data_IF_965269963144
#
_entry.id   IF_965269963144
#
_cell.length_a   1.000
_cell.length_b   1.000
_cell.length_c   1.000
_cell.angle_alpha   90.00
_cell.angle_beta   90.00
_cell.angle_gamma   90.00
#
_symmetry.space_group_name_H-M   'P 1'
#
loop_
_entity.id
_entity.type
_entity.pdbx_description
1 polymer ?
#
# COMPACT_ATOMS: atom_id res chain seq x y z
N UNK A 1 -1.12 -7.14 18.03
CA UNK A 1 -0.61 -7.15 16.48
C UNK A 1 -1.55 -6.00 15.41
N UNK A 2 -0.74 -5.92 14.31
CA UNK A 2 -0.89 -5.10 13.49
C UNK A 2 -1.16 -5.54 11.95
N UNK A 3 -2.06 -5.13 10.96
CA UNK A 3 -2.17 -5.84 9.73
C UNK A 3 -2.41 -4.33 9.12
N UNK A 4 -1.99 -4.11 8.15
CA UNK A 4 -1.88 -2.56 7.33
C UNK A 4 -1.76 -3.13 6.08
N UNK A 5 -2.54 -2.52 4.70
CA UNK A 5 -2.50 -2.78 3.16
C UNK A 5 -2.16 -1.49 2.74
N UNK A 6 -1.09 -1.13 1.71
CA UNK A 6 -1.31 -0.24 1.01
C UNK A 6 -0.48 1.08 2.03
N UNK A 7 -1.26 1.90 2.02
CA UNK A 7 -1.13 2.88 2.78
C UNK A 7 -1.25 2.79 4.23
N UNK A 8 -1.83 2.10 4.00
CA UNK A 8 -1.89 1.48 5.68
C UNK A 8 -0.62 0.57 6.09
N UNK A 9 0.07 0.13 5.39
CA UNK A 9 1.39 -0.45 5.35
C UNK A 9 2.22 0.49 5.30
N UNK A 10 2.08 1.59 4.98
CA UNK A 10 3.00 2.79 5.69
C UNK A 10 2.75 3.27 6.79
N UNK A 11 1.54 3.44 6.95
CA UNK A 11 1.12 3.45 8.57
C UNK A 11 1.72 2.93 9.94
N UNK A 12 1.57 1.56 9.23
CA UNK A 12 2.05 0.54 10.29
C UNK A 12 3.16 0.53 10.66
N UNK A 13 4.27 0.45 9.22
CA UNK A 13 5.67 0.51 9.74
C UNK A 13 5.91 1.86 10.59
N UNK A 14 5.29 3.16 10.40
CA UNK A 14 5.89 4.39 10.85
C UNK A 14 5.18 3.99 12.82
N UNK A 15 4.46 3.35 13.03
CA UNK A 15 4.43 2.47 14.18
C UNK A 15 5.04 1.99 14.96
N UNK A 16 5.29 0.84 14.01
CA UNK A 16 6.42 0.10 14.57
C UNK A 16 7.57 0.63 14.83
N UNK A 17 8.08 1.69 13.70
CA UNK A 17 9.51 2.43 14.39
C UNK A 17 9.49 3.43 15.18
N UNK A 18 8.22 3.86 15.41
CA UNK A 18 8.30 5.08 16.42
C UNK A 18 7.98 3.88 17.87
N UNK A 19 8.30 3.06 18.14
CA UNK A 19 7.89 1.93 18.88
C UNK A 19 6.94 1.58 19.74
N UNK A 20 5.53 1.39 19.03
CA UNK A 20 4.69 1.55 19.34
C UNK A 20 4.17 -0.46 19.90
N UNK A 21 3.64 -0.67 21.05
CA UNK A 21 4.10 -2.25 21.37
C UNK A 21 3.15 -3.64 20.31
N UNK A 22 3.47 -3.77 19.45
CA UNK A 22 2.89 -4.33 18.45
C UNK A 22 3.78 -5.51 19.05
N UNK A 23 3.02 -7.18 18.86
CA UNK A 23 4.24 -8.62 19.18
C UNK A 23 4.90 -9.04 18.05
N UNK A 24 3.72 -8.71 16.76
CA UNK A 24 3.77 -9.16 15.31
C UNK A 24 3.50 -8.10 14.26
N UNK A 25 3.49 -7.98 13.05
CA UNK A 25 2.65 -7.19 12.08
C UNK A 25 2.21 -8.05 10.94
N UNK A 26 1.43 -7.55 9.82
CA UNK A 26 1.47 -8.21 8.36
C UNK A 26 1.03 -6.88 7.94
N UNK A 27 1.88 -7.00 6.68
CA UNK A 27 1.79 -5.84 5.24
C UNK A 27 1.17 -6.51 4.25
N UNK A 28 -0.19 -5.96 4.24
CA UNK A 28 -0.39 -6.20 2.51
C UNK A 28 0.44 -5.48 0.92
N UNK A 29 0.66 -5.33 0.18
CA UNK A 29 1.20 -4.52 -1.00
C UNK A 29 1.65 -3.50 -0.33
N UNK A 30 2.51 -3.12 0.66
CA UNK A 30 2.72 -1.84 1.60
C UNK A 30 3.02 -1.00 0.18
N UNK A 31 2.76 0.16 0.84
CA UNK A 31 3.22 1.65 0.04
C UNK A 31 4.76 2.24 0.37
N UNK A 32 5.57 1.21 0.85
CA UNK A 32 7.05 1.60 0.80
C UNK A 32 7.59 2.09 0.02
N UNK A 33 7.52 2.62 -1.09
CA UNK A 33 7.26 3.34 -2.01
C UNK A 33 7.06 3.30 -2.76
N UNK A 34 6.80 5.26 -3.76
CA UNK A 34 5.65 5.09 -5.04
C UNK A 34 6.26 5.15 -6.63
N UNK A 35 5.73 4.70 -6.91
CA UNK A 35 5.62 4.49 -8.71
C UNK A 35 6.30 5.87 -9.72
N UNK A 36 7.01 7.01 -9.21
CA UNK A 36 7.79 7.97 -9.32
C UNK A 36 8.85 7.80 -9.75
N UNK A 37 9.25 8.45 -10.85
CA UNK A 37 10.94 8.42 -11.27
C UNK A 37 11.36 9.41 -10.51
N UNK A 38 12.51 9.54 -10.51
CA UNK A 38 13.99 10.72 -9.26
C UNK A 38 12.89 12.10 -10.01
N UNK A 39 13.07 12.25 -10.78
CA UNK A 39 12.34 13.61 -11.86
C UNK A 39 11.05 13.92 -11.26
N UNK A 40 10.52 12.97 -11.50
CA UNK A 40 8.86 13.20 -10.79
C UNK A 40 8.87 13.52 -9.29
N UNK A 41 9.74 12.88 -8.30
CA UNK A 41 9.97 13.14 -7.12
C UNK A 41 10.49 14.26 -6.73
N UNK A 42 11.55 14.89 -7.86
CA UNK A 42 12.23 16.04 -7.82
C UNK A 42 11.18 17.26 -7.80
N UNK A 43 10.59 16.83 -8.95
CA UNK A 43 9.48 18.10 -8.93
C UNK A 43 8.16 17.74 -8.27
N UNK A 44 7.97 16.98 -7.99
CA UNK A 44 6.92 17.09 -6.55
C UNK A 44 7.77 18.09 -5.20
N UNK A 45 8.74 17.44 -4.74
CA UNK A 45 9.54 18.39 -3.48
C UNK A 45 9.41 19.81 -3.93
N UNK A 46 9.88 20.41 -5.08
CA UNK A 46 9.82 21.46 -5.49
C UNK A 46 8.87 22.35 -5.57
N UNK A 47 7.71 22.00 -6.30
CA UNK A 47 6.32 22.13 -6.37
C UNK A 47 5.39 22.88 -5.41
N UNK A 48 5.90 21.31 -4.26
CA UNK A 48 4.87 20.78 -3.30
C UNK A 48 4.74 22.56 -2.39
N UNK A 49 5.88 22.72 -1.77
CA UNK A 49 6.10 23.82 -1.17
C UNK A 49 5.35 25.85 -1.79
N UNK A 50 5.67 25.52 -3.17
CA UNK A 50 4.77 26.46 -3.47
C UNK A 50 3.12 26.17 -3.82
N UNK A 51 2.92 24.97 -4.04
CA UNK A 51 1.50 24.57 -4.11
C UNK A 51 1.15 24.90 -2.59
N UNK A 52 1.45 24.76 -1.44
CA UNK A 52 1.24 24.96 -0.41
C UNK A 52 1.03 26.37 0.05
N UNK A 53 1.70 27.71 -0.18
CA UNK A 53 1.58 28.84 -0.11
C UNK A 53 0.81 29.36 -0.54
N UNK A 54 0.41 28.64 -1.95
CA UNK A 54 -0.99 29.69 -2.63
C UNK A 54 -2.20 28.98 -2.16
N UNK A 55 -1.99 27.85 -1.58
CA UNK A 55 -3.88 27.19 -1.11
C UNK A 55 -4.13 25.63 -2.12
N UNK A 56 -3.31 26.02 -2.78
CA UNK A 56 -3.41 24.62 -3.93
C UNK A 56 -2.89 24.05 -3.34
N UNK A 57 -2.97 23.12 -2.40
CA UNK A 57 -2.30 21.50 -2.18
C UNK A 57 -3.30 20.59 -2.11
N UNK A 58 -4.88 21.03 -2.06
CA UNK A 58 -5.56 20.29 -1.32
C UNK A 58 -6.31 19.86 -3.32
N UNK A 59 -5.23 20.53 -4.45
CA UNK A 59 -5.58 20.06 -5.90
C UNK A 59 -4.69 18.49 -6.07
N UNK A 60 -5.66 18.06 -6.61
CA UNK A 60 -5.67 16.80 -7.44
C UNK A 60 -4.61 16.80 -8.53
N UNK A 61 -3.56 15.64 -7.68
CA UNK A 61 -2.43 15.48 -8.85
C UNK A 61 -2.64 15.40 -9.78
N UNK A 62 -1.74 16.22 -10.83
CA UNK A 62 -1.86 15.76 -11.88
C UNK A 62 -1.58 14.12 -12.95
N UNK A 63 -2.64 13.40 -13.95
CA UNK A 63 -2.56 12.64 -14.23
C UNK A 63 -3.41 11.22 -13.75
N UNK A 64 -4.69 12.31 -12.62
CA UNK A 64 -5.54 11.12 -11.98
C UNK A 64 -6.75 12.25 -12.15
N UNK A 65 -7.95 11.08 -11.98
CA UNK A 65 -9.20 10.94 -12.41
C UNK A 65 -10.11 11.96 -10.84
N UNK A 66 -11.04 12.27 -11.13
CA UNK A 66 -12.17 12.87 -10.06
C UNK A 66 -12.75 11.11 -9.52
N UNK A 67 -12.94 10.44 -10.70
CA UNK A 67 -14.09 9.31 -10.18
C UNK A 67 -12.83 8.05 -9.77
N UNK A 68 -13.07 7.19 -8.76
CA UNK A 68 -13.18 6.11 -8.52
C UNK A 68 -12.48 5.28 -9.81
N UNK A 69 -11.50 4.57 -9.26
CA UNK A 69 -10.82 3.82 -10.40
C UNK A 69 -11.68 2.79 -10.95
N UNK A 70 -12.14 1.76 -9.90
CA UNK A 70 -13.15 1.02 -10.51
C UNK A 70 -14.83 1.08 -11.02
N UNK A 71 -14.89 2.50 -11.24
CA UNK A 71 -15.77 2.65 -12.13
C UNK A 71 -15.66 3.17 -13.24
N UNK A 72 -14.22 3.59 -14.22
CA UNK A 72 -14.21 3.61 -14.93
C UNK A 72 -12.67 2.23 -16.11
N UNK A 73 -12.67 1.59 -15.00
CA UNK A 73 -11.76 0.91 -15.05
C UNK A 73 -12.39 -0.60 -15.37
N UNK A 74 -12.17 -1.03 -16.75
CA UNK A 74 -12.99 -2.73 -16.88
C UNK A 74 -11.94 -3.54 -15.85
N UNK A 75 -12.38 -4.52 -15.49
CA UNK A 75 -11.98 -6.06 -15.14
C UNK A 75 -10.30 -6.09 -15.72
N UNK A 76 -10.65 -6.56 -17.13
CA UNK A 76 -9.50 -7.35 -18.07
C UNK A 76 -7.98 -6.48 -17.52
N UNK A 77 -8.09 -5.15 -17.67
CA UNK A 77 -7.06 -4.06 -17.07
C UNK A 77 -6.94 -3.63 -15.87
N UNK A 78 -7.61 -3.98 -15.09
CA UNK A 78 -6.97 -3.43 -13.47
C UNK A 78 -6.14 -4.01 -13.25
N UNK A 79 -6.27 -2.95 -12.27
CA UNK A 79 -4.52 -3.47 -11.34
C UNK A 79 -4.55 -4.07 -9.96
N UNK A 80 -5.74 -4.20 -9.52
CA UNK A 80 -6.67 -4.26 -7.83
C UNK A 80 -6.27 -5.70 -7.66
N UNK A 81 -7.42 -6.36 -8.43
CA UNK A 81 -7.48 -7.84 -8.46
C UNK A 81 -7.47 -8.82 -9.63
N UNK A 82 -7.13 -10.11 -9.11
CA UNK A 82 -7.06 -10.75 -10.29
C UNK A 82 -8.72 -11.88 -10.29
N UNK A 83 -9.13 -11.72 -9.13
CA UNK A 83 -10.77 -12.31 -8.69
C UNK A 83 -11.41 -11.22 -9.49
N UNK A 84 -12.46 -11.92 -10.67
CA UNK A 84 -13.67 -11.17 -11.15
C UNK A 84 -15.10 -10.86 -10.40
N UNK A 85 -14.89 -12.02 -9.89
CA UNK A 85 -16.48 -11.86 -8.88
C UNK A 85 -15.51 -10.37 -7.53
N UNK A 86 -14.65 -11.06 -6.98
CA UNK A 86 -14.25 -9.32 -5.71
C UNK A 86 -13.90 -8.64 -6.78
N UNK A 87 -13.48 -8.16 -7.58
CA UNK A 87 -13.69 -7.02 -8.84
C UNK A 87 -15.11 -6.29 -8.80
N UNK A 88 -15.69 -7.16 -9.26
CA UNK A 88 -17.30 -6.83 -9.20
C UNK A 88 -18.22 -6.36 -7.73
N UNK A 89 -17.63 -7.07 -7.02
CA UNK A 89 -18.33 -6.89 -5.42
C UNK A 89 -17.87 -5.34 -5.09
N UNK A 90 -16.60 -5.19 -5.23
CA UNK A 90 -16.01 -3.74 -4.73
C UNK A 90 -16.54 -3.00 -5.57
N UNK A 91 -16.69 -3.17 -6.67
CA UNK A 91 -17.54 -2.15 -7.63
C UNK A 91 -19.20 -1.15 -7.49
N UNK A 92 -19.68 -3.23 -6.93
CA UNK A 92 -21.20 -2.54 -6.58
C UNK A 92 -21.23 -1.96 -5.48
N UNK A 93 -20.00 -2.33 -4.31
CA UNK A 93 -20.37 -1.18 -2.91
C UNK A 93 -20.02 0.37 -3.36
N UNK A 94 -19.57 0.83 -4.19
CA UNK A 94 -18.78 1.92 -4.84
C UNK A 94 -20.36 2.76 -5.28
N UNK A 95 -21.22 1.61 -6.46
CA UNK A 95 -22.44 1.80 -6.81
C UNK A 95 -23.59 2.55 -5.78
N UNK A 96 -23.57 1.67 -4.75
CA UNK A 96 -24.63 1.28 -3.92
C UNK A 96 -24.52 2.40 -2.57
N UNK A 97 -23.24 2.67 -2.67
CA UNK A 97 -22.67 4.25 -2.14
C UNK A 97 -21.36 4.55 -2.47
N UNK A 98 -21.65 5.26 -3.14
CA UNK A 98 -21.11 6.73 -4.10
C UNK A 98 -20.16 7.30 -2.85
N UNK A 99 -20.56 7.66 -2.00
CA UNK A 99 -19.50 8.51 -1.27
C UNK A 99 -18.14 7.58 -0.80
N UNK A 100 -18.15 6.29 -0.77
CA UNK A 100 -17.33 5.41 -0.36
C UNK A 100 -16.06 5.72 -1.77
N UNK A 101 -16.47 6.39 -2.65
CA UNK A 101 -15.81 6.35 -4.30
C UNK A 101 -14.50 7.89 -3.77
N UNK A 102 -13.60 7.86 -3.50
CA UNK A 102 -12.63 8.12 -3.84
C UNK A 102 -11.66 8.55 -5.06
N UNK A 103 -11.66 9.84 -5.47
CA UNK A 103 -10.95 9.99 -6.72
C UNK A 103 -9.20 9.78 -6.65
N UNK A 104 -9.02 10.23 -7.41
CA UNK A 104 -7.10 10.44 -7.66
C UNK A 104 -6.41 11.05 -6.34
N UNK A 105 -5.47 10.84 -5.75
CA UNK A 105 -4.56 11.43 -4.56
C UNK A 105 -4.87 13.05 -5.02
N UNK A 106 -4.53 13.80 -3.67
CA UNK A 106 -3.78 15.32 -4.07
C UNK A 106 -2.69 15.60 -4.02
N UNK A 107 -2.14 16.64 -4.67
CA UNK A 107 -0.94 16.97 -4.47
C UNK A 107 -0.20 16.87 -3.32
N UNK A 108 -1.11 17.65 -2.15
CA UNK A 108 -0.02 17.49 -0.67
C UNK A 108 -0.11 15.65 -0.28
N UNK A 109 -1.05 14.80 -0.41
CA UNK A 109 -0.98 13.64 -0.01
C UNK A 109 0.60 12.57 -0.79
N UNK A 110 0.52 13.36 -2.30
CA UNK A 110 1.80 12.33 -2.72
C UNK A 110 3.18 13.04 -2.43
N UNK A 111 3.02 14.47 -1.73
CA UNK A 111 4.34 14.91 -1.24
C UNK A 111 4.64 14.12 -0.12
N UNK A 112 3.26 14.41 0.96
CA UNK A 112 3.98 13.44 1.90
C UNK A 112 3.90 11.93 2.26
N UNK A 113 3.41 11.35 1.45
CA UNK A 113 3.95 10.14 0.92
C UNK A 113 5.40 10.17 0.34
N UNK A 114 6.20 10.87 -0.28
CA UNK A 114 7.04 10.59 -0.28
C UNK A 114 8.33 11.15 0.57
N UNK A 115 7.81 12.09 1.43
CA UNK A 115 8.39 12.29 2.65
C UNK A 115 8.67 11.21 4.05
N UNK A 116 7.03 10.64 3.62
CA UNK A 116 7.33 9.30 4.50
C UNK A 116 8.48 8.10 4.32
N UNK A 117 8.32 7.90 3.29
CA UNK A 117 8.40 6.58 2.22
C UNK A 117 10.35 7.14 2.96
N UNK A 118 10.87 8.25 2.36
CA UNK A 118 12.13 8.74 2.03
C UNK A 118 12.63 8.78 3.78
N UNK A 119 11.89 9.31 4.89
CA UNK A 119 11.99 9.11 6.90
C UNK A 119 12.43 7.77 6.74
N UNK A 120 11.39 6.73 6.83
CA UNK A 120 11.74 5.03 7.13
C UNK A 120 12.67 4.62 6.62
N UNK A 121 12.91 4.69 5.29
CA UNK A 121 14.38 4.48 4.89
C UNK A 121 15.82 4.80 5.27
N UNK A 122 15.88 5.80 6.56
CA UNK A 122 16.43 5.99 7.27
C UNK A 122 16.47 6.08 8.52
N UNK A 123 15.53 5.44 9.16
CA UNK A 123 15.39 4.53 10.05
C UNK A 123 15.50 2.96 10.74
N UNK A 124 16.07 2.74 11.89
CA UNK A 124 16.13 1.87 12.50
C UNK A 124 15.15 0.86 11.86
N UNK A 125 15.23 -0.28 11.98
CA UNK A 125 14.19 -1.45 11.36
C UNK A 125 13.69 -2.22 12.40
N UNK A 126 12.27 -2.32 13.03
CA UNK A 126 11.83 -2.68 14.04
C UNK A 126 12.30 -4.60 14.57
N UNK A 127 12.93 -4.56 15.71
CA UNK A 127 12.96 -6.13 15.96
C UNK A 127 11.63 -6.87 16.58
N UNK A 128 10.74 -6.84 15.34
CA UNK A 128 9.43 -7.63 15.65
C UNK A 128 9.42 -8.76 14.77
N UNK A 129 8.31 -9.71 14.44
CA UNK A 129 7.92 -10.85 13.45
C UNK A 129 7.38 -10.23 12.61
N UNK A 130 7.49 -9.78 11.26
CA UNK A 130 7.13 -8.96 9.93
C UNK A 130 6.42 -10.14 9.11
N UNK A 131 5.32 -10.16 8.47
CA UNK A 131 5.43 -10.81 7.27
C UNK A 131 4.75 -9.75 6.26
N UNK A 132 5.90 -9.80 5.01
CA UNK A 132 5.31 -8.74 3.88
C UNK A 132 4.53 -9.95 2.76
N UNK A 133 3.29 -9.08 2.31
CA UNK A 133 3.01 -9.63 1.31
C UNK A 133 3.24 -9.33 0.19
N UNK A 134 3.07 -9.45 -0.77
CA UNK A 134 3.43 -8.67 -2.42
C UNK A 134 3.14 -9.85 -3.45
N UNK A 135 2.29 -9.34 -4.22
CA UNK A 135 1.83 -9.86 -5.08
C UNK A 135 3.09 -10.18 -6.46
N UNK A 136 3.06 -11.12 -7.37
CA UNK A 136 3.63 -10.98 -8.09
C UNK A 136 3.76 -10.30 -9.23
N UNK A 137 2.05 -9.44 -9.62
CA UNK A 137 1.70 -8.43 -10.51
C UNK A 137 1.25 -7.59 -9.91
N UNK A 138 2.05 -7.18 -8.94
CA UNK A 138 1.71 -5.88 -8.34
C UNK A 138 2.44 -4.59 -9.28
N UNK A 139 1.87 -3.48 -9.38
CA UNK A 139 2.01 -2.39 -10.43
C UNK A 139 1.58 -1.14 -9.47
N UNK A 140 1.19 -1.12 -8.63
CA UNK A 140 0.56 0.15 -8.02
C UNK A 140 1.67 0.67 -7.26
N UNK A 141 2.42 -0.14 -6.36
CA UNK A 141 3.09 0.63 -5.47
C UNK A 141 4.65 -0.09 -5.88
N UNK A 142 5.66 0.66 -5.47
CA UNK A 142 6.89 0.34 -5.84
C UNK A 142 7.75 -1.19 -5.21
N UNK A 143 7.75 -2.17 -6.15
CA UNK A 143 7.77 -3.55 -5.31
C UNK A 143 9.32 -3.38 -5.38
N UNK A 144 10.42 -2.97 -6.05
CA UNK A 144 12.43 -2.19 -5.93
C UNK A 144 12.00 -1.88 -4.65
N UNK A 145 11.43 -0.66 -4.48
CA UNK A 145 11.23 -0.10 -2.75
C UNK A 145 10.56 -1.16 -1.66
N UNK A 146 10.08 -2.33 -2.05
CA UNK A 146 9.26 -3.09 -0.70
C UNK A 146 10.27 -3.73 -0.66
N UNK A 147 11.10 -4.68 -1.80
CA UNK A 147 12.15 -5.88 -1.29
C UNK A 147 12.95 -5.48 -1.21
N UNK A 148 13.74 -4.36 -1.42
CA UNK A 148 15.32 -3.31 -0.94
C UNK A 148 14.34 -3.02 0.71
N UNK A 149 13.27 -2.73 1.09
CA UNK A 149 13.27 -2.72 2.44
C UNK A 149 13.30 -4.12 2.87
N UNK A 150 12.83 -5.07 2.56
CA UNK A 150 12.48 -6.20 3.44
C UNK A 150 13.64 -6.85 2.95
N UNK A 151 14.63 -6.99 2.22
CA UNK A 151 16.43 -7.46 2.07
C UNK A 151 17.27 -7.10 3.49
N UNK A 152 16.95 -5.92 3.86
CA UNK A 152 17.45 -5.24 5.04
C UNK A 152 16.97 -5.56 6.25
N UNK A 153 15.56 -6.29 6.44
CA UNK A 153 15.13 -6.31 7.83
C UNK A 153 14.84 -7.48 8.43
N UNK A 154 15.77 -8.10 8.76
CA UNK A 154 16.44 -9.54 9.87
C UNK A 154 15.10 -10.08 9.69
N UNK A 155 13.74 -9.24 10.66
CA UNK A 155 12.60 -9.73 11.30
C UNK A 155 11.64 -9.88 10.46
N UNK A 156 11.57 -9.48 8.84
CA UNK A 156 10.70 -9.81 8.01
C UNK A 156 10.97 -10.26 6.90
N UNK A 157 9.79 -11.75 6.95
CA UNK A 157 9.64 -12.35 5.83
C UNK A 157 8.91 -11.94 4.74
N UNK A 158 9.72 -12.07 3.13
CA UNK A 158 8.50 -11.50 1.81
C UNK A 158 7.76 -13.18 1.91
N UNK A 159 6.87 -12.38 1.47
CA UNK A 159 5.39 -13.80 1.19
C UNK A 159 5.23 -13.30 -0.22
N UNK A 160 5.81 -13.68 -1.83
CA UNK A 160 5.16 -13.82 -2.56
C UNK A 160 3.46 -14.41 -3.15
N UNK A 161 2.82 -13.73 -3.57
CA UNK A 161 1.96 -14.29 -3.87
C UNK A 161 1.46 -14.33 -5.13
N UNK A 162 1.60 -15.60 -5.76
CA UNK A 162 1.48 -15.55 -7.09
C UNK A 162 0.67 -15.14 -7.82
N UNK A 163 0.56 -14.35 -8.85
CA UNK A 163 -0.32 -14.07 -9.75
C UNK A 163 -1.10 -12.61 -9.12
N UNK A 164 -0.74 -12.90 -7.80
CA UNK A 164 -1.22 -11.61 -7.00
C UNK A 164 -1.34 -10.53 -7.57
N UNK A 165 -2.51 -9.29 -7.82
CA UNK A 165 -2.11 -7.88 -8.29
C UNK A 165 -1.97 -7.02 -6.60
N UNK A 166 -3.02 -5.89 -6.80
CA UNK A 166 -2.30 -5.37 -5.35
C UNK A 166 -3.57 -5.82 -4.18
N UNK A 167 -4.84 -6.11 -4.56
CA UNK A 167 -5.63 -5.86 -3.22
C UNK A 167 -5.49 -7.56 -3.11
N UNK A 168 -4.36 -7.94 -2.40
CA UNK A 168 -4.20 -9.53 -2.09
C UNK A 168 -5.39 -9.86 -0.59
N UNK A 169 -6.14 -9.35 0.30
CA UNK A 169 -6.86 -9.53 1.24
C UNK A 169 -8.21 -9.80 0.25
N UNK A 170 -7.84 -9.62 -1.12
CA UNK A 170 -9.37 -9.57 -1.80
C UNK A 170 -9.01 -10.10 -3.27
N UNK A 171 -7.78 -11.22 -3.21
CA UNK A 171 -7.61 -12.18 -4.35
C UNK A 171 -8.12 -13.10 -4.37
N UNK A 172 -8.20 -14.45 -5.23
CA UNK A 172 -8.45 -15.46 -5.66
C UNK A 172 -8.57 -16.46 -4.39
N UNK A 173 -9.31 -17.16 -4.38
CA UNK A 173 -9.59 -18.13 -2.40
C UNK A 173 -8.57 -18.14 -2.74
N UNK A 174 -7.74 -19.21 -3.02
CA UNK A 174 -6.19 -19.60 -2.95
C UNK A 174 -5.03 -18.43 -2.64
N UNK A 175 -5.25 -17.11 -2.87
CA UNK A 175 -4.62 -16.43 -2.57
C UNK A 175 -4.79 -15.85 -1.27
N UNK A 176 -6.32 -15.68 -0.85
CA UNK A 176 -6.47 -15.61 0.43
C UNK A 176 -6.25 -16.13 1.09
N UNK A 177 -6.30 -17.50 0.78
CA UNK A 177 -5.86 -18.74 1.94
C UNK A 177 -4.37 -18.78 2.29
N UNK A 178 -3.68 -18.39 1.55
CA UNK A 178 -2.44 -18.15 1.88
C UNK A 178 -1.81 -17.09 2.65
N UNK A 179 -2.82 -15.93 2.39
CA UNK A 179 -2.38 -14.52 3.30
C UNK A 179 -2.91 -14.61 4.50
N UNK A 180 -4.26 -15.34 4.57
CA UNK A 180 -4.79 -15.19 6.09
C UNK A 180 -3.91 -16.71 6.95
N UNK A 181 -3.94 -17.55 6.58
CA UNK A 181 -3.59 -18.66 6.95
C UNK A 181 -1.58 -18.21 7.79
N UNK A 182 -1.07 -17.51 6.84
CA UNK A 182 0.44 -17.42 7.08
C UNK A 182 0.42 -16.04 8.26
N UNK A 183 -0.69 -15.35 8.17
CA UNK A 183 -0.95 -14.36 9.45
C UNK A 183 -1.60 -14.87 10.56
N UNK A 184 -2.50 -15.69 10.37
CA UNK A 184 -2.99 -16.15 11.72
C UNK A 184 -2.22 -17.46 12.48
N UNK A 185 -1.30 -17.85 11.61
CA UNK A 185 -0.39 -18.87 12.20
C UNK A 185 1.02 -17.86 13.04
N UNK A 186 1.84 -16.28 12.15
CA UNK A 186 2.35 -15.83 13.24
C UNK A 186 1.67 -15.03 14.18
N UNK A 187 0.69 -14.71 13.73
CA UNK A 187 0.06 -13.92 15.08
C UNK A 187 -0.18 -14.61 16.41
N UNK A 188 -0.72 -16.01 15.80
CA UNK A 188 -1.11 -17.32 17.40
C UNK A 188 0.10 -17.45 17.61
N UNK A 189 1.40 -17.80 17.12
CA UNK A 189 2.78 -18.04 18.00
C UNK A 189 3.28 -17.27 18.60
N UNK A 190 2.93 -15.64 18.30
CA UNK A 190 3.53 -14.92 19.38
C UNK A 190 2.50 -14.44 20.31
N UNK A 191 1.24 -14.90 20.55
CA UNK A 191 0.21 -14.78 21.44
C UNK A 191 0.10 -15.75 22.79
N UNK A 192 1.40 -16.89 22.32
CA UNK A 192 1.68 -17.95 23.28
C UNK A 192 2.56 -17.18 24.53
#
# INVERSE_FOLDING_TARGET
FILGHSMGGAIGLRALMEGKPFLAAGFSAPMWGIGLTPIQKAMVRFLSPVMHALGLQNRRAPGTKAQTYMLWHPFEDNLLTSDAETYRYMTDQIIAQPDLGLGGPSTHWVSEAIAENDWAREQPLPDVPVLCFLGTDEKIVNTAAVKDLVARWPSCELVPVPHGRHEIPMETPASRALFYDRLAAVFTAQSA
#
